data_IF_409891260754
#
_entry.id   IF_409891260754
#
_cell.length_a   1.000
_cell.length_b   1.000
_cell.length_c   1.000
_cell.angle_alpha   90.00
_cell.angle_beta   90.00
_cell.angle_gamma   90.00
#
_symmetry.space_group_name_H-M   'P 1'
#
loop_
_entity.id
_entity.type
_entity.pdbx_description
1 polymer ?
#
# COMPACT_ATOMS: atom_id res chain seq x y z
N UNK A 1 12.36 18.03 -1.43
CA UNK A 1 12.19 16.35 -1.68
C UNK A 1 10.39 16.20 -2.11
N UNK A 2 10.45 15.07 -2.98
CA UNK A 2 9.03 15.07 -3.06
C UNK A 2 8.15 13.63 -2.20
N UNK A 3 7.31 13.98 -1.87
CA UNK A 3 6.88 12.71 -0.86
C UNK A 3 5.23 12.24 -1.56
N UNK A 4 5.22 11.55 -1.68
CA UNK A 4 4.04 10.18 -2.18
C UNK A 4 2.81 10.39 -1.26
N UNK A 5 2.17 11.98 -0.94
CA UNK A 5 0.67 11.73 -0.38
C UNK A 5 -0.15 11.58 -0.79
N UNK A 6 -0.57 11.51 -1.93
CA UNK A 6 -1.69 10.52 -3.04
C UNK A 6 -1.02 10.31 -4.63
N UNK A 7 -2.21 9.27 -4.46
CA UNK A 7 -1.93 8.52 -5.99
C UNK A 7 -3.06 8.63 -6.77
N UNK A 8 -2.80 8.62 -8.16
CA UNK A 8 -3.92 9.10 -8.82
C UNK A 8 -3.92 8.15 -10.37
N UNK A 9 -3.56 6.94 -9.80
CA UNK A 9 -3.25 5.75 -10.97
C UNK A 9 -4.89 5.37 -11.44
N UNK A 10 -4.61 5.18 -13.22
CA UNK A 10 -5.89 4.59 -13.73
C UNK A 10 -5.43 3.29 -14.58
N UNK A 11 -5.55 2.24 -13.63
CA UNK A 11 -5.53 0.81 -14.16
C UNK A 11 -6.42 0.37 -14.78
N UNK A 12 -6.06 -0.95 -15.89
CA UNK A 12 -6.98 -1.66 -16.31
C UNK A 12 -7.90 -2.00 -15.92
N UNK A 13 -8.84 -2.80 -15.90
CA UNK A 13 -10.12 -3.14 -15.00
C UNK A 13 -10.00 -2.95 -13.52
N UNK A 14 -9.75 -1.76 -13.28
CA UNK A 14 -9.72 -1.23 -11.99
C UNK A 14 -11.68 -1.07 -11.76
N UNK A 15 -12.25 -1.67 -10.70
CA UNK A 15 -12.94 -1.47 -10.12
C UNK A 15 -13.26 -0.12 -9.22
N UNK A 16 -12.20 -0.08 -8.13
CA UNK A 16 -12.63 0.94 -7.59
C UNK A 16 -11.27 1.41 -6.96
N UNK A 17 -11.52 2.50 -6.11
CA UNK A 17 -10.19 2.59 -4.95
C UNK A 17 -10.53 3.32 -3.98
N UNK A 18 -9.82 3.06 -3.09
CA UNK A 18 -10.03 3.46 -1.67
C UNK A 18 -9.00 3.86 -1.41
N UNK A 19 -8.79 5.69 -0.71
CA UNK A 19 -7.72 6.21 -0.29
C UNK A 19 -8.17 6.07 1.38
N UNK A 20 -7.44 5.14 2.37
CA UNK A 20 -7.38 5.40 3.78
C UNK A 20 -6.02 6.27 4.42
N UNK A 21 -5.83 6.42 5.75
CA UNK A 21 -5.17 7.42 6.14
C UNK A 21 -3.56 7.44 5.77
N UNK A 22 -3.00 6.18 5.60
CA UNK A 22 -1.43 5.60 4.86
C UNK A 22 -1.23 5.23 3.46
N UNK A 23 -2.35 4.32 3.12
CA UNK A 23 -2.81 3.52 1.87
C UNK A 23 -3.40 3.83 0.43
N UNK A 24 -3.22 3.95 -0.19
CA UNK A 24 -4.06 4.26 -1.22
C UNK A 24 -4.00 3.03 -1.68
N UNK A 25 -5.71 1.84 -1.86
CA UNK A 25 -5.76 0.62 -2.46
C UNK A 25 -6.95 0.89 -3.36
N UNK A 26 -6.02 0.27 -5.06
CA UNK A 26 -6.84 0.24 -6.19
C UNK A 26 -7.34 -1.42 -6.16
N UNK A 27 -8.69 -1.95 -6.43
CA UNK A 27 -9.39 -3.05 -6.51
C UNK A 27 -9.53 -3.59 -8.30
N UNK A 28 -8.82 -4.52 -8.90
CA UNK A 28 -8.70 -4.77 -9.87
C UNK A 28 -9.26 -6.11 -9.83
N UNK A 29 -10.13 -6.26 -10.83
CA UNK A 29 -11.61 -6.67 -11.41
C UNK A 29 -11.99 -8.32 -9.97
N UNK A 30 -12.11 -7.21 -8.75
CA UNK A 30 -12.59 -8.41 -7.62
C UNK A 30 -11.26 -9.32 -7.39
N UNK A 31 -10.22 -9.64 -8.03
CA UNK A 31 -9.31 -10.44 -7.90
C UNK A 31 -8.08 -10.38 -7.23
N UNK A 32 -8.11 -8.73 -7.37
CA UNK A 32 -6.29 -8.39 -6.69
C UNK A 32 -6.64 -7.22 -6.67
N UNK A 33 -5.61 -7.07 -5.24
CA UNK A 33 -5.56 -5.58 -4.55
C UNK A 33 -4.13 -4.96 -5.22
N UNK A 34 -4.48 -3.94 -5.62
CA UNK A 34 -2.81 -3.01 -5.86
C UNK A 34 -2.59 -1.96 -4.32
N UNK A 35 -2.24 -2.40 -3.37
CA UNK A 35 -1.77 -1.43 -2.69
C UNK A 35 -0.37 -0.55 -2.41
N UNK A 36 -0.79 0.52 -2.02
CA UNK A 36 -0.04 1.50 -2.38
C UNK A 36 0.57 2.37 -0.85
N UNK A 37 1.54 1.91 -0.49
CA UNK A 37 2.01 3.02 1.02
C UNK A 37 2.28 4.23 0.35
N UNK A 38 1.78 4.76 0.90
CA UNK A 38 2.15 6.12 0.64
C UNK A 38 2.64 7.33 2.20
N UNK A 39 3.36 7.71 1.78
CA UNK A 39 4.55 8.89 3.01
C UNK A 39 3.43 9.82 3.75
N UNK A 40 2.35 9.71 3.58
CA UNK A 40 1.31 10.40 4.60
C UNK A 40 1.40 9.53 6.02
N UNK A 41 1.27 11.18 6.73
CA UNK A 41 1.10 10.50 8.34
C UNK A 41 0.02 10.80 9.11
N UNK A 42 -0.50 10.29 10.30
CA UNK A 42 -1.49 10.10 10.83
C UNK A 42 -1.54 10.31 12.76
N UNK A 43 -1.83 10.88 13.19
CA UNK A 43 -2.46 11.51 14.50
C UNK A 43 -2.95 12.02 14.93
N UNK A 44 -4.04 11.29 16.00
CA UNK A 44 -5.13 11.61 16.55
C UNK A 44 -6.44 11.84 15.96
N UNK A 45 -6.65 11.02 14.54
CA UNK A 45 -7.68 10.35 14.21
C UNK A 45 -6.97 11.66 12.88
N UNK A 46 -6.29 12.80 12.56
CA UNK A 46 -5.80 13.63 11.37
C UNK A 46 -4.86 13.30 10.97
N UNK A 47 -4.93 13.62 9.18
CA UNK A 47 -4.15 12.99 8.44
C UNK A 47 -3.09 14.96 8.34
N UNK A 48 -1.59 14.29 8.70
CA UNK A 48 -1.13 15.80 8.65
C UNK A 48 -0.73 16.46 7.68
N UNK A 49 -0.41 17.40 7.19
CA UNK A 49 -0.37 18.05 5.87
C UNK A 49 1.03 18.19 5.58
N UNK A 50 1.90 17.60 5.94
CA UNK A 50 3.38 17.06 5.59
C UNK A 50 3.50 15.87 5.63
N UNK A 51 3.96 15.26 4.35
CA UNK A 51 4.48 13.59 3.98
C UNK A 51 5.79 13.05 4.86
N UNK A 52 6.25 11.83 5.47
CA UNK A 52 7.48 11.88 5.91
C UNK A 52 7.73 11.23 4.54
N UNK A 53 9.37 11.58 4.03
CA UNK A 53 10.01 11.24 2.84
C UNK A 53 10.20 9.78 2.98
N UNK A 54 10.02 8.74 2.05
CA UNK A 54 10.51 7.09 1.97
C UNK A 54 9.41 6.65 3.09
N UNK A 55 9.14 7.37 4.00
CA UNK A 55 8.10 6.55 5.42
C UNK A 55 7.14 5.49 4.79
N UNK A 56 6.85 5.83 2.85
CA UNK A 56 5.86 4.07 2.42
C UNK A 56 6.62 3.36 2.46
N UNK A 57 7.83 3.71 1.95
CA UNK A 57 8.84 2.25 1.63
C UNK A 57 9.50 1.30 2.37
N UNK A 58 9.35 1.62 3.57
CA UNK A 58 10.04 1.95 5.27
C UNK A 58 9.06 0.57 5.62
N UNK A 59 7.72 1.20 5.78
CA UNK A 59 6.15 0.47 5.77
C UNK A 59 6.05 -0.85 5.61
N UNK A 60 6.47 -0.45 3.59
CA UNK A 60 5.90 -1.68 3.13
C UNK A 60 7.11 -2.77 2.51
N UNK A 61 8.15 -2.09 2.50
CA UNK A 61 8.99 -3.48 2.68
C UNK A 61 9.36 -3.82 3.76
N UNK A 62 8.89 -3.27 5.43
CA UNK A 62 9.05 -4.33 6.84
C UNK A 62 8.02 -5.18 6.50
N UNK A 63 6.79 -4.58 5.93
CA UNK A 63 5.28 -5.72 5.72
C UNK A 63 5.83 -7.04 5.29
N UNK A 64 5.88 -7.02 3.94
CA UNK A 64 6.03 -7.96 2.89
C UNK A 64 7.28 -8.10 3.40
N UNK A 65 7.98 -8.20 3.87
CA UNK A 65 9.07 -9.34 4.68
C UNK A 65 8.65 -10.03 5.59
N UNK A 66 7.76 -9.55 6.60
CA UNK A 66 7.14 -9.73 7.81
C UNK A 66 6.00 -11.04 7.24
N UNK A 67 5.20 -10.53 6.09
CA UNK A 67 4.13 -11.37 5.25
C UNK A 67 4.83 -12.82 4.46
N UNK A 68 6.02 -12.38 3.63
CA UNK A 68 6.77 -13.66 3.30
C UNK A 68 7.14 -14.48 4.39
N UNK A 69 8.41 -14.28 5.28
CA UNK A 69 8.99 -14.80 6.29
C UNK A 69 8.03 -16.04 7.48
N UNK A 70 6.44 -15.15 7.14
CA UNK A 70 5.58 -16.03 8.08
C UNK A 70 4.26 -16.78 7.17
N UNK A 71 4.53 -16.71 5.89
CA UNK A 71 3.82 -17.36 4.89
C UNK A 71 3.35 -18.90 5.02
N UNK A 72 4.22 -19.50 5.14
CA UNK A 72 4.77 -20.98 6.03
C UNK A 72 4.08 -21.60 7.29
N UNK A 73 3.68 -20.22 8.01
CA UNK A 73 2.65 -20.65 9.20
C UNK A 73 1.56 -20.60 8.58
N UNK A 74 0.86 -19.27 8.68
CA UNK A 74 -0.18 -18.98 8.13
C UNK A 74 -0.32 -18.20 6.83
N UNK A 75 -1.13 -18.98 5.68
CA UNK A 75 -1.20 -18.08 4.49
C UNK A 75 -1.79 -16.62 4.43
N UNK A 76 -1.25 -16.08 3.93
CA UNK A 76 -1.52 -14.18 3.39
C UNK A 76 -2.24 -14.08 2.20
N UNK A 77 -2.67 -12.69 1.93
CA UNK A 77 -2.92 -11.75 0.82
C UNK A 77 -1.94 -11.75 -0.06
N UNK A 78 -0.64 -11.15 0.38
CA UNK A 78 0.38 -11.06 -0.35
C UNK A 78 0.71 -12.05 -1.21
N UNK A 79 0.97 -11.31 -2.54
CA UNK A 79 1.21 -12.01 -3.74
C UNK A 79 2.61 -11.48 -4.17
N UNK A 80 3.10 -10.19 -4.40
CA UNK A 80 4.28 -9.80 -4.44
C UNK A 80 4.42 -8.33 -4.34
N UNK A 81 5.75 -8.12 -4.22
CA UNK A 81 5.94 -6.77 -3.66
C UNK A 81 6.71 -5.51 -4.67
N UNK A 82 6.40 -5.47 -5.97
CA UNK A 82 7.44 -4.87 -7.00
C UNK A 82 8.13 -3.55 -7.56
N UNK A 83 7.46 -2.86 -6.14
CA UNK A 83 8.40 -1.83 -5.87
C UNK A 83 8.26 -1.61 -4.63
N UNK A 84 9.19 -0.84 -4.23
CA UNK A 84 9.39 -0.36 -2.50
C UNK A 84 7.68 0.37 -1.81
N UNK A 85 7.28 0.51 -2.75
CA UNK A 85 5.89 1.12 -2.18
C UNK A 85 4.63 0.57 -2.28
N UNK A 86 5.06 -0.57 -3.26
CA UNK A 86 3.37 -1.42 -3.51
C UNK A 86 3.78 -2.56 -3.33
N UNK A 87 2.45 -3.06 -2.91
CA UNK A 87 2.26 -4.52 -2.44
C UNK A 87 0.95 -5.06 -3.48
N UNK A 88 1.06 -5.97 -4.23
CA UNK A 88 -0.08 -6.64 -4.71
C UNK A 88 -0.31 -8.20 -4.33
N UNK A 89 -1.90 -7.95 -4.10
CA UNK A 89 -2.33 -9.66 -3.32
C UNK A 89 -3.46 -9.53 -3.89
N UNK A 90 -4.03 -10.93 -2.94
CA UNK A 90 -5.96 -11.33 -3.70
C UNK A 90 -6.63 -10.66 -2.79
N UNK A 91 -7.60 -10.61 -2.70
CA UNK A 91 -9.07 -10.37 -2.00
C UNK A 91 -9.44 -11.40 -0.97
#
# INVERSE_FOLDING_TARGET
MNTITRTDFNFTNQISKYSGKVRDVYNINNESLVMIASDRLSAFDVVLPRGIPFKGQILNQIASTMLNATSHIIPNWLQCSPDPNVSIGQI
#
